data_IF_227102215318
#
_entry.id   IF_227102215318
#
_cell.length_a   1.000
_cell.length_b   1.000
_cell.length_c   1.000
_cell.angle_alpha   90.00
_cell.angle_beta   90.00
_cell.angle_gamma   90.00
#
_symmetry.space_group_name_H-M   'P 1'
#
loop_
_entity.id
_entity.type
_entity.pdbx_description
1 polymer ?
#
# COMPACT_ATOMS: atom_id res chain seq x y z
N UNK A 1 5.23 -5.65 16.89
CA UNK A 1 5.90 -6.35 17.87
C UNK A 1 5.91 -7.97 18.03
N UNK A 2 7.57 -8.36 17.77
CA UNK A 2 7.71 -9.60 17.93
C UNK A 2 7.37 -10.15 19.01
N UNK A 3 6.66 -10.98 19.13
CA UNK A 3 6.36 -12.17 20.55
C UNK A 3 7.06 -13.30 20.53
N UNK A 4 8.20 -13.56 20.78
CA UNK A 4 9.09 -14.41 21.00
C UNK A 4 8.35 -16.04 21.88
N UNK A 5 7.35 -15.95 22.05
CA UNK A 5 6.54 -17.03 22.63
C UNK A 5 4.88 -16.82 22.36
N UNK A 6 4.41 -18.07 22.01
CA UNK A 6 2.76 -17.89 22.59
C UNK A 6 2.68 -17.93 23.59
N UNK A 7 1.75 -16.91 23.59
CA UNK A 7 0.69 -16.73 24.58
C UNK A 7 -0.49 -17.21 24.62
N UNK A 8 -1.01 -18.33 25.81
CA UNK A 8 -2.13 -18.50 26.11
C UNK A 8 -2.69 -17.99 26.87
N UNK A 9 -3.93 -17.20 26.66
CA UNK A 9 -5.08 -16.42 27.59
C UNK A 9 -6.45 -17.07 27.41
N UNK A 10 -6.70 -17.65 28.58
CA UNK A 10 -8.02 -18.28 28.78
C UNK A 10 -9.32 -17.47 29.28
N UNK A 11 -10.09 -16.96 28.83
CA UNK A 11 -11.18 -16.69 28.69
C UNK A 11 -12.30 -17.46 29.69
N UNK A 12 -13.18 -17.29 30.68
CA UNK A 12 -14.05 -17.88 31.40
C UNK A 12 -14.89 -16.80 31.23
N UNK A 13 -15.76 -16.87 32.25
CA UNK A 13 -17.54 -16.28 32.62
C UNK A 13 -17.16 -14.71 32.96
N UNK A 14 -18.02 -14.03 32.52
CA UNK A 14 -18.37 -12.60 32.76
C UNK A 14 -18.58 -13.11 34.42
N UNK A 15 -18.42 -11.84 35.33
CA UNK A 15 -18.40 -11.50 36.51
C UNK A 15 -20.12 -11.24 36.51
N UNK A 16 -20.55 -10.72 37.67
CA UNK A 16 -21.80 -10.47 38.15
C UNK A 16 -22.51 -9.71 37.21
N UNK A 17 -21.90 -8.49 37.36
CA UNK A 17 -22.59 -7.12 36.75
C UNK A 17 -22.04 -7.48 35.35
N UNK A 18 -21.44 -8.21 34.71
CA UNK A 18 -21.36 -8.33 33.05
C UNK A 18 -20.45 -7.12 32.39
N UNK A 19 -19.54 -6.84 33.30
CA UNK A 19 -18.40 -5.39 32.96
C UNK A 19 -17.03 -6.23 32.79
N UNK A 20 -16.92 -7.44 33.37
CA UNK A 20 -15.62 -7.84 32.88
C UNK A 20 -15.32 -9.38 33.21
N UNK A 21 -14.45 -10.13 32.24
CA UNK A 21 -14.30 -11.18 32.66
C UNK A 21 -13.42 -11.74 33.54
N UNK A 22 -13.42 -13.12 33.79
CA UNK A 22 -12.12 -13.37 34.25
C UNK A 22 -11.23 -14.33 33.54
N UNK A 23 -9.51 -13.76 33.62
CA UNK A 23 -9.19 -14.27 32.76
C UNK A 23 -8.30 -14.88 33.68
N UNK A 24 -7.03 -15.95 32.65
CA UNK A 24 -5.70 -16.59 33.18
C UNK A 24 -4.99 -16.92 32.23
N UNK A 25 -3.65 -16.22 32.22
CA UNK A 25 -2.55 -17.04 31.52
C UNK A 25 -2.56 -18.37 32.12
N UNK A 26 -1.63 -18.93 30.91
CA UNK A 26 -1.49 -20.09 30.41
C UNK A 26 -0.06 -20.48 32.14
N UNK A 27 -0.06 -21.64 32.55
CA UNK A 27 0.74 -21.78 32.86
C UNK A 27 0.97 -20.74 34.57
N UNK A 28 -0.07 -20.21 34.92
CA UNK A 28 -0.47 -19.42 36.11
C UNK A 28 -1.57 -19.87 37.06
N UNK A 29 -1.25 -19.79 38.25
CA UNK A 29 -2.64 -19.81 39.11
C UNK A 29 -3.44 -18.54 39.74
N UNK A 30 -3.11 -17.90 39.02
CA UNK A 30 -3.52 -16.32 39.44
C UNK A 30 -4.38 -16.31 38.42
N UNK A 31 -6.25 -15.89 38.43
CA UNK A 31 -7.22 -15.54 37.72
C UNK A 31 -7.15 -13.89 37.78
N UNK A 32 -7.64 -13.19 37.07
CA UNK A 32 -7.70 -11.70 36.97
C UNK A 32 -9.12 -11.67 36.38
N UNK A 33 -9.41 -10.07 36.91
CA UNK A 33 -10.55 -9.55 36.11
C UNK A 33 -9.97 -8.53 34.83
N UNK A 34 -10.54 -8.91 33.73
CA UNK A 34 -10.23 -7.97 32.70
C UNK A 34 -12.02 -7.33 32.00
N UNK A 35 -11.52 -6.20 31.78
CA UNK A 35 -12.72 -5.66 31.41
C UNK A 35 -13.54 -6.02 30.35
N UNK A 36 -14.67 -5.81 30.38
CA UNK A 36 -15.76 -7.01 28.46
C UNK A 36 -14.92 -6.22 27.75
N UNK A 37 -15.01 -4.74 27.61
CA UNK A 37 -14.26 -4.10 26.34
C UNK A 37 -12.86 -4.54 25.78
N UNK A 38 -12.37 -4.74 26.82
CA UNK A 38 -10.78 -5.41 26.45
C UNK A 38 -10.40 -6.97 25.66
N UNK A 39 -11.59 -7.93 26.65
CA UNK A 39 -11.94 -9.04 26.36
C UNK A 39 -12.35 -9.31 24.76
N UNK A 40 -13.24 -8.26 24.63
CA UNK A 40 -14.29 -8.44 22.72
C UNK A 40 -13.48 -7.74 21.78
N UNK A 41 -12.35 -7.05 22.35
CA UNK A 41 -10.93 -7.02 21.00
C UNK A 41 -10.39 -7.68 20.58
N UNK A 42 -10.50 -8.94 21.27
CA UNK A 42 -9.46 -10.39 20.20
C UNK A 42 -10.83 -11.75 20.93
N UNK A 43 -12.02 -11.44 21.54
CA UNK A 43 -13.11 -12.59 21.65
C UNK A 43 -13.85 -12.69 20.47
N UNK A 44 -14.31 -13.75 19.71
CA UNK A 44 -15.21 -13.18 18.56
C UNK A 44 -14.38 -12.72 17.30
N UNK A 45 -13.47 -12.75 17.21
CA UNK A 45 -12.91 -11.99 16.20
C UNK A 45 -12.16 -13.25 15.13
N UNK A 46 -12.81 -12.72 13.74
CA UNK A 46 -11.95 -14.27 12.63
C UNK A 46 -10.87 -13.38 12.33
N UNK A 47 -9.86 -14.43 11.67
CA UNK A 47 -8.86 -13.98 11.10
C UNK A 47 -8.89 -12.99 9.70
N UNK A 48 -10.01 -13.31 9.39
CA UNK A 48 -10.39 -12.04 8.52
C UNK A 48 -10.25 -10.22 9.14
N UNK A 49 -10.33 -10.55 10.56
CA UNK A 49 -11.15 -9.48 11.02
C UNK A 49 -9.42 -8.29 10.93
N UNK A 50 -8.19 -9.87 10.96
CA UNK A 50 -7.30 -8.94 11.18
C UNK A 50 -6.34 -8.55 9.92
N UNK A 51 -6.75 -9.07 8.79
CA UNK A 51 -6.38 -8.72 7.40
C UNK A 51 -6.00 -7.51 7.40
N UNK A 52 -4.29 -7.29 6.70
CA UNK A 52 -4.36 -6.33 6.08
C UNK A 52 -5.22 -5.66 4.84
N UNK A 53 -6.04 -4.64 4.65
CA UNK A 53 -6.53 -4.41 3.85
C UNK A 53 -6.00 -3.76 2.76
N UNK A 54 -4.62 -3.13 2.91
CA UNK A 54 -4.34 -2.50 1.52
C UNK A 54 -3.60 -3.84 0.49
N UNK A 55 -3.71 -3.42 -0.60
CA UNK A 55 -3.62 -4.30 -1.82
C UNK A 55 -1.78 -4.66 -1.86
N UNK A 56 -0.90 -3.56 -1.79
CA UNK A 56 0.25 -3.30 -1.60
C UNK A 56 0.54 -1.69 -1.39
N UNK A 57 1.65 -1.89 0.24
CA UNK A 57 1.51 -0.48 0.47
C UNK A 57 3.31 -0.48 0.52
N UNK A 58 3.88 -0.43 -0.64
CA UNK A 58 5.01 -0.24 -0.63
C UNK A 58 5.78 1.17 -0.75
N UNK A 59 6.91 0.61 0.34
CA UNK A 59 7.59 1.99 0.66
C UNK A 59 8.24 2.61 -0.98
N UNK A 60 8.18 4.32 -1.42
CA UNK A 60 8.66 4.72 -2.38
C UNK A 60 10.27 4.58 -2.47
N UNK A 61 10.85 4.63 -0.81
CA UNK A 61 12.43 4.24 -0.55
C UNK A 61 13.03 3.02 -1.70
N UNK A 62 12.29 2.01 -1.18
CA UNK A 62 13.11 0.68 -1.91
C UNK A 62 12.36 0.59 -3.09
N UNK A 63 11.90 1.64 -3.98
CA UNK A 63 11.58 1.32 -5.27
C UNK A 63 12.77 1.51 -6.01
N UNK A 64 12.73 0.68 -6.90
CA UNK A 64 13.96 1.11 -8.28
C UNK A 64 13.34 1.37 -9.57
N UNK A 65 12.42 1.01 -9.70
CA UNK A 65 11.26 1.12 -11.30
C UNK A 65 10.11 1.01 -10.72
N UNK A 66 9.01 1.23 -11.47
CA UNK A 66 7.83 1.16 -11.99
C UNK A 66 7.01 1.06 -13.28
N UNK A 67 7.07 0.01 -13.38
CA UNK A 67 6.54 -0.10 -15.02
C UNK A 67 4.48 -0.16 -14.52
N UNK A 68 4.06 0.73 -15.45
CA UNK A 68 2.44 1.20 -15.62
C UNK A 68 2.07 0.28 -16.95
N UNK A 69 1.25 -0.56 -17.11
CA UNK A 69 0.47 -0.98 -18.22
C UNK A 69 -0.73 -0.33 -18.14
N UNK A 70 -0.82 0.34 -19.05
CA UNK A 70 -2.54 0.74 -19.38
C UNK A 70 -3.23 1.44 -20.79
N UNK A 71 -4.48 0.91 -21.16
CA UNK A 71 -4.71 0.95 -22.72
C UNK A 71 -3.42 0.16 -23.03
N UNK A 72 -2.59 -1.06 -23.19
CA UNK A 72 -2.00 -1.56 -24.00
C UNK A 72 -0.58 -1.19 -24.26
N UNK A 73 -0.28 -0.05 -23.44
CA UNK A 73 0.90 0.80 -23.44
C UNK A 73 1.65 0.74 -22.29
N UNK A 74 2.77 0.04 -22.27
CA UNK A 74 3.98 0.12 -20.78
C UNK A 74 4.89 1.39 -20.55
N UNK A 75 4.90 2.09 -19.70
CA UNK A 75 5.66 3.37 -18.81
C UNK A 75 6.51 2.66 -18.01
N UNK A 76 7.80 2.99 -18.21
CA UNK A 76 8.87 2.52 -17.19
C UNK A 76 9.67 3.81 -16.51
N UNK A 77 8.89 4.10 -14.95
CA UNK A 77 9.48 4.89 -14.49
C UNK A 77 10.36 4.55 -13.62
N UNK A 78 11.95 5.45 -13.55
CA UNK A 78 13.25 5.09 -12.84
C UNK A 78 13.31 6.02 -11.56
N UNK A 79 13.04 5.17 -10.64
CA UNK A 79 13.55 6.15 -9.21
C UNK A 79 15.36 6.51 -9.32
N UNK A 80 15.98 7.71 -9.57
CA UNK A 80 17.05 8.02 -9.14
C UNK A 80 17.33 8.71 -7.77
N UNK A 81 18.47 8.48 -7.10
CA UNK A 81 19.56 9.04 -5.80
C UNK A 81 20.21 9.43 -6.04
N UNK A 82 20.87 11.06 -5.70
CA UNK A 82 22.09 10.72 -6.05
C UNK A 82 22.41 11.42 -4.46
N UNK A 83 23.49 11.38 -3.94
CA UNK A 83 23.96 11.87 -2.90
C UNK A 83 24.55 13.32 -2.79
N UNK A 84 24.12 14.33 -2.54
CA UNK A 84 24.73 15.26 -2.12
C UNK A 84 25.27 15.98 -1.11
N UNK A 85 26.87 16.05 -0.99
CA UNK A 85 27.37 16.72 0.26
C UNK A 85 27.52 17.45 0.56
N UNK A 86 26.92 18.20 1.47
CA UNK A 86 27.12 19.57 1.70
C UNK A 86 28.33 20.54 2.40
N UNK A 87 28.88 20.98 1.20
CA UNK A 87 29.88 21.64 1.20
C UNK A 87 30.60 22.82 2.76
N UNK A 88 29.73 23.09 3.40
CA UNK A 88 29.68 23.66 5.10
C UNK A 88 29.28 22.91 6.05
N UNK A 89 29.31 21.68 5.69
CA UNK A 89 28.65 20.35 6.95
C UNK A 89 28.93 19.37 6.76
N UNK A 90 29.27 18.19 7.37
CA UNK A 90 29.39 16.91 7.14
C UNK A 90 28.40 16.01 6.88
N UNK A 91 27.10 16.89 6.57
CA UNK A 91 25.80 16.38 6.58
C UNK A 91 26.29 15.91 5.03
N UNK A 92 24.95 14.09 4.46
CA UNK A 92 24.97 14.22 3.18
C UNK A 92 23.43 14.43 3.11
N UNK A 93 23.12 15.11 1.68
CA UNK A 93 21.55 15.25 1.52
C UNK A 93 21.37 13.98 0.41
N UNK A 94 20.00 13.93 0.35
CA UNK A 94 19.49 12.78 -0.68
C UNK A 94 18.97 13.21 -1.81
N UNK A 95 19.43 13.51 -2.69
CA UNK A 95 18.03 14.20 -3.86
C UNK A 95 17.72 13.23 -4.69
N UNK A 96 16.50 12.92 -5.09
CA UNK A 96 15.29 12.16 -5.99
C UNK A 96 14.81 12.69 -6.43
N UNK A 97 15.41 12.05 -7.86
CA UNK A 97 14.50 12.35 -8.92
C UNK A 97 13.92 11.31 -9.99
N UNK A 98 13.05 10.98 -11.08
CA UNK A 98 12.24 10.28 -11.29
C UNK A 98 12.40 10.26 -13.17
N UNK A 99 12.65 9.56 -13.93
CA UNK A 99 12.46 9.56 -15.59
C UNK A 99 11.61 8.11 -15.86
N UNK A 100 11.07 9.17 -17.06
CA UNK A 100 10.79 7.75 -17.84
C UNK A 100 11.34 8.25 -19.39
N UNK A 101 11.60 6.92 -19.50
CA UNK A 101 12.96 7.03 -20.98
C UNK A 101 14.14 8.31 -21.07
N UNK A 102 13.91 9.00 -21.31
CA UNK A 102 15.00 10.26 -21.50
C UNK A 102 14.44 11.33 -21.26
N UNK A 103 12.75 11.43 -20.52
CA UNK A 103 12.27 12.43 -19.85
C UNK A 103 12.34 12.89 -17.88
N UNK A 104 12.53 14.09 -18.03
CA UNK A 104 12.55 13.87 -16.38
C UNK A 104 11.39 14.26 -15.65
N UNK A 105 10.78 13.48 -14.88
CA UNK A 105 9.31 13.55 -14.41
C UNK A 105 8.96 14.38 -13.09
N UNK A 106 7.89 15.58 -13.02
CA UNK A 106 7.81 15.91 -11.86
C UNK A 106 8.09 15.00 -10.59
N UNK A 107 8.32 15.35 -9.50
CA UNK A 107 8.29 14.71 -8.41
C UNK A 107 7.06 15.22 -7.27
N UNK A 108 6.76 15.61 -7.61
CA UNK A 108 5.35 16.16 -6.90
C UNK A 108 4.09 15.25 -7.46
N UNK A 109 4.04 15.49 -8.81
CA UNK A 109 3.44 14.59 -9.63
C UNK A 109 3.53 13.29 -9.56
N UNK A 110 4.32 12.70 -9.87
CA UNK A 110 5.11 10.86 -9.69
C UNK A 110 4.34 10.45 -7.97
N UNK A 111 5.34 11.48 -7.19
CA UNK A 111 3.91 10.90 -5.95
C UNK A 111 3.05 11.03 -5.52
N UNK A 112 2.29 11.70 -6.10
CA UNK A 112 0.64 11.92 -6.16
C UNK A 112 0.39 10.53 -6.52
N UNK A 113 0.26 10.31 -7.78
CA UNK A 113 0.35 8.91 -8.15
C UNK A 113 0.50 7.49 -7.44
N UNK A 114 1.98 7.69 -6.96
CA UNK A 114 2.18 6.43 -6.34
C UNK A 114 1.58 6.54 -5.11
N UNK A 115 1.27 7.37 -4.50
CA UNK A 115 0.81 7.51 -3.44
C UNK A 115 -0.76 6.76 -3.43
N UNK A 116 -1.27 7.24 -4.55
CA UNK A 116 -2.96 7.03 -4.88
C UNK A 116 -3.19 5.40 -4.92
N UNK A 117 -1.45 4.55 -5.70
CA UNK A 117 -1.69 3.15 -6.52
C UNK A 117 -1.44 2.48 -5.10
N UNK A 118 -0.18 2.97 -3.75
CA UNK A 118 -0.40 1.87 -2.89
C UNK A 118 -1.14 2.41 -2.24
N UNK A 119 -2.12 3.81 -1.84
CA UNK A 119 -3.09 3.77 -0.81
C UNK A 119 -4.48 2.93 -1.43
N UNK A 120 -4.48 2.55 -2.40
CA UNK A 120 -5.75 1.25 -2.71
C UNK A 120 -5.76 0.21 -1.58
N UNK A 121 -7.15 0.11 -1.39
CA UNK A 121 -7.31 -0.81 -0.45
C UNK A 121 -8.63 -1.48 -0.85
N UNK A 122 -8.79 -2.78 -0.21
CA UNK A 122 -10.07 -3.79 -0.53
C UNK A 122 -11.15 -3.57 0.38
N UNK A 123 -11.98 -3.78 -0.42
CA UNK A 123 -13.28 -3.65 0.58
C UNK A 123 -14.01 -5.12 0.98
N UNK A 124 -13.19 -6.06 0.01
CA UNK A 124 -13.63 -7.35 0.29
C UNK A 124 -12.05 -8.40 -0.34
N UNK A 125 -11.72 -8.99 0.80
CA UNK A 125 -10.79 -10.24 0.56
C UNK A 125 -11.66 -11.60 0.91
N UNK A 126 -11.18 -12.42 -0.50
CA UNK A 126 -12.06 -14.07 -0.54
C UNK A 126 -11.43 -14.40 -1.44
N UNK A 127 -10.80 -16.01 -0.81
CA UNK A 127 -10.29 -16.75 -1.99
C UNK A 127 -10.73 -17.23 -2.63
N UNK A 128 -12.45 -17.28 -2.88
CA UNK A 128 -13.30 -17.97 -3.82
C UNK A 128 -13.45 -16.43 -5.13
N UNK A 129 -12.58 -15.69 -5.11
CA UNK A 129 -13.76 -14.45 -5.87
C UNK A 129 -12.28 -14.93 -7.21
N UNK A 130 -13.11 -15.07 -7.80
CA UNK A 130 -12.42 -15.11 -9.52
C UNK A 130 -12.41 -13.90 -10.58
N UNK A 131 -10.90 -13.62 -11.23
CA UNK A 131 -10.75 -12.71 -12.39
C UNK A 131 -11.88 -13.16 -13.27
N UNK A 132 -12.69 -12.62 -13.53
CA UNK A 132 -13.67 -12.42 -14.33
C UNK A 132 -13.23 -12.16 -16.04
N UNK A 133 -12.24 -10.79 -15.98
CA UNK A 133 -11.83 -9.96 -17.27
C UNK A 133 -10.67 -9.74 -17.21
N UNK A 134 -10.14 -9.54 -18.35
CA UNK A 134 -8.62 -9.32 -18.38
C UNK A 134 -8.16 -7.63 -17.19
N UNK A 135 -7.16 -7.71 -17.33
CA UNK A 135 -6.64 -6.29 -16.20
C UNK A 135 -6.67 -4.98 -17.25
N UNK A 136 -7.04 -4.24 -16.80
CA UNK A 136 -6.86 -2.66 -17.81
C UNK A 136 -5.92 -1.82 -16.77
N UNK A 137 -5.28 -1.99 -16.01
CA UNK A 137 -4.39 -1.63 -15.55
C UNK A 137 -3.55 -2.54 -14.93
N UNK A 138 -2.19 -2.24 -14.76
CA UNK A 138 -1.29 -3.17 -14.51
C UNK A 138 -0.26 -2.27 -13.55
N UNK A 139 0.10 -2.84 -12.55
CA UNK A 139 1.43 -1.69 -12.09
C UNK A 139 2.51 -3.14 -11.56
N UNK A 140 3.92 -2.81 -12.39
CA UNK A 140 4.64 -4.41 -11.38
C UNK A 140 5.89 -3.03 -10.77
N UNK A 141 6.38 -2.97 -9.46
CA UNK A 141 7.17 -2.50 -8.81
C UNK A 141 8.10 -3.15 -8.80
N UNK A 142 9.51 -2.73 -9.23
CA UNK A 142 10.99 -3.24 -9.32
C UNK A 142 11.42 -2.99 -7.75
N UNK A 143 11.14 -3.51 -6.92
CA UNK A 143 12.05 -3.40 -5.32
C UNK A 143 13.17 -4.00 -5.17
N UNK A 144 14.06 -3.37 -4.21
CA UNK A 144 14.83 -3.33 -4.06
C UNK A 144 15.55 -5.33 -3.31
N UNK A 145 14.31 -6.07 -2.78
CA UNK A 145 14.58 -7.53 -2.18
C UNK A 145 13.31 -7.91 -3.76
N UNK A 146 12.28 -7.55 -4.39
CA UNK A 146 12.10 -8.90 -5.48
C UNK A 146 10.86 -7.73 -5.94
N UNK A 147 10.32 -8.21 -7.18
CA UNK A 147 9.36 -7.64 -8.04
C UNK A 147 7.84 -8.06 -7.09
N UNK A 148 7.03 -7.48 -7.43
CA UNK A 148 5.79 -7.20 -6.75
C UNK A 148 4.46 -6.75 -7.99
N UNK A 149 4.22 -7.77 -8.33
CA UNK A 149 2.75 -7.34 -9.84
C UNK A 149 1.68 -6.81 -9.12
N UNK A 150 0.60 -6.32 -9.34
CA UNK A 150 -0.66 -5.79 -8.81
C UNK A 150 -1.52 -5.01 -10.55
N UNK A 151 -2.24 -6.40 -10.56
CA UNK A 151 -3.25 -6.26 -12.19
C UNK A 151 -4.73 -6.22 -11.14
N UNK A 152 -4.92 -5.12 -12.13
CA UNK A 152 -6.71 -4.20 -11.66
C UNK A 152 -7.70 -4.72 -13.11
N UNK A 153 -8.37 -5.43 -12.95
CA UNK A 153 -9.84 -6.19 -13.75
C UNK A 153 -11.01 -5.66 -13.06
N UNK A 154 -11.43 -4.98 -14.41
CA UNK A 154 -13.54 -4.70 -13.98
C UNK A 154 -14.00 -6.00 -13.58
N UNK A 155 -14.14 -6.14 -11.95
CA UNK A 155 -15.38 -6.98 -11.77
C UNK A 155 -16.81 -6.83 -12.20
N UNK A 156 -17.66 -5.83 -11.31
CA UNK A 156 -18.61 -5.52 -11.91
C UNK A 156 -18.68 -4.02 -12.24
N UNK A 157 -20.49 -3.17 -11.33
CA UNK A 157 -20.54 -1.72 -11.75
C UNK A 157 -19.66 -0.89 -10.55
N UNK A 158 -19.23 -2.00 -9.38
CA UNK A 158 -18.75 -0.66 -8.05
C UNK A 158 -17.04 -1.24 -8.19
N UNK A 159 -17.14 -2.47 -8.72
CA UNK A 159 -15.59 -3.00 -7.89
C UNK A 159 -14.21 -3.34 -9.25
N UNK A 160 -13.24 -3.25 -9.11
CA UNK A 160 -11.97 -4.10 -9.92
C UNK A 160 -11.57 -5.12 -8.65
N UNK A 161 -11.32 -6.42 -9.52
CA UNK A 161 -10.64 -7.41 -9.16
C UNK A 161 -8.84 -7.09 -9.11
N UNK A 162 -8.18 -7.26 -7.81
CA UNK A 162 -7.31 -7.80 -7.95
C UNK A 162 -6.50 -9.23 -6.93
N UNK A 163 -5.33 -9.00 -6.73
CA UNK A 163 -4.90 -9.80 -5.90
C UNK A 163 -3.50 -9.20 -5.43
N UNK A 164 -4.02 -9.10 -3.90
CA UNK A 164 -3.01 -8.38 -3.16
C UNK A 164 -1.48 -8.92 -2.82
N UNK A 165 -0.49 -8.38 -1.82
CA UNK A 165 0.74 -8.72 -1.60
C UNK A 165 0.96 -9.99 -1.30
N UNK A 166 0.04 -10.70 -0.41
CA UNK A 166 0.30 -11.64 0.63
C UNK A 166 -0.90 -13.00 -0.64
N UNK A 167 -1.24 -12.35 -1.77
CA UNK A 167 -1.95 -13.86 -3.00
C UNK A 167 -3.47 -13.76 -2.83
N UNK A 168 -4.31 -12.53 -1.67
CA UNK A 168 -5.61 -13.04 -1.73
C UNK A 168 -6.40 -12.16 -2.60
N UNK A 169 -6.93 -12.86 -3.30
CA UNK A 169 -8.53 -12.00 -4.07
C UNK A 169 -8.86 -11.35 -3.43
N UNK A 170 -9.32 -10.28 -4.09
CA UNK A 170 -9.56 -9.18 -3.32
C UNK A 170 -10.29 -7.74 -4.63
N UNK A 171 -11.92 -7.01 -3.81
CA UNK A 171 -11.89 -6.58 -4.33
C UNK A 171 -12.15 -4.67 -3.92
N UNK A 172 -11.88 -3.87 -4.87
CA UNK A 172 -11.34 -2.59 -4.79
C UNK A 172 -12.30 -1.82 -5.28
N UNK A 173 -12.78 -0.73 -4.82
CA UNK A 173 -13.98 0.24 -5.15
C UNK A 173 -13.24 0.61 -6.05
N UNK A 174 -14.23 0.99 -6.95
CA UNK A 174 -14.12 1.62 -8.62
C UNK A 174 -13.63 2.95 -8.85
N UNK A 175 -14.34 3.77 -7.73
CA UNK A 175 -13.51 5.21 -7.85
C UNK A 175 -12.39 5.44 -7.43
N UNK A 176 -12.05 4.68 -6.22
CA UNK A 176 -10.78 4.41 -6.00
C UNK A 176 -9.88 4.31 -6.86
N UNK A 177 -10.07 3.13 -7.39
CA UNK A 177 -9.19 2.91 -9.13
C UNK A 177 -9.03 3.62 -10.03
N UNK A 178 -10.52 4.25 -10.13
CA UNK A 178 -10.34 5.74 -11.40
C UNK A 178 -9.63 6.58 -10.81
N UNK A 179 -10.02 7.14 -9.35
CA UNK A 179 -9.01 8.44 -9.00
C UNK A 179 -8.29 8.05 -9.42
N UNK A 180 -7.53 6.72 -8.98
CA UNK A 180 -5.75 6.68 -9.15
C UNK A 180 -4.97 6.31 -10.66
N UNK A 181 -5.95 5.92 -11.90
CA UNK A 181 -6.15 6.31 -12.90
C UNK A 181 -6.15 8.11 -13.87
N UNK A 182 -7.00 8.73 -12.81
CA UNK A 182 -6.82 10.14 -13.39
C UNK A 182 -5.83 10.79 -13.09
N UNK A 183 -5.15 10.01 -11.53
CA UNK A 183 -3.44 10.73 -10.98
C UNK A 183 -2.63 10.20 -12.22
N UNK A 184 -2.69 9.08 -12.43
CA UNK A 184 -2.12 8.14 -13.65
C UNK A 184 -1.80 9.02 -14.92
N UNK A 185 -3.37 9.61 -15.05
CA UNK A 185 -3.48 10.64 -16.44
C UNK A 185 -2.79 11.57 -16.39
N UNK A 186 -2.50 12.18 -15.16
CA UNK A 186 -1.72 13.89 -14.72
C UNK A 186 -0.40 13.54 -14.96
N UNK A 187 0.18 12.32 -14.74
CA UNK A 187 1.78 11.80 -14.55
C UNK A 187 2.03 11.54 -16.01
N UNK A 188 1.52 10.99 -16.86
CA UNK A 188 1.25 11.22 -18.09
C UNK A 188 1.53 12.44 -19.28
N UNK A 189 0.82 13.29 -18.50
CA UNK A 189 0.94 14.73 -19.12
C UNK A 189 1.74 15.76 -18.47
N UNK A 190 2.72 15.20 -17.08
CA UNK A 190 3.65 16.07 -16.56
C UNK A 190 4.78 16.21 -17.13
N UNK A 191 4.55 16.88 -18.28
CA UNK A 191 6.28 17.55 -18.96
C UNK A 191 7.07 18.29 -18.23
N UNK A 192 8.17 17.98 -17.84
CA UNK A 192 9.21 18.73 -17.36
C UNK A 192 8.98 20.51 -18.27
N UNK A 193 8.45 21.62 -17.66
CA UNK A 193 8.95 22.64 -18.36
C UNK A 193 10.37 23.19 -18.28
N UNK A 194 10.83 22.51 -19.54
CA UNK A 194 12.18 22.83 -19.52
C UNK A 194 12.59 24.14 -19.64
N UNK A 195 13.18 24.67 -18.40
CA UNK A 195 13.66 26.18 -18.19
C UNK A 195 13.78 27.11 -19.58
N UNK A 196 13.14 27.31 -20.16
CA UNK A 196 13.45 28.36 -21.47
C UNK A 196 13.42 29.90 -21.12
N UNK A 197 13.84 29.79 -19.99
CA UNK A 197 13.49 31.74 -19.66
C UNK A 197 15.11 32.37 -19.20
N UNK A 198 15.60 32.04 -20.53
CA UNK A 198 16.99 33.05 -20.44
C UNK A 198 17.31 33.53 -22.27
N UNK A 199 17.03 34.38 -22.87
CA UNK A 199 17.42 35.03 -23.11
C UNK A 199 16.35 36.13 -24.15
N UNK A 200 16.23 37.22 -23.61
CA UNK A 200 16.04 38.69 -24.70
C UNK A 200 16.43 39.86 -23.22
N UNK A 201 18.25 40.04 -23.18
CA UNK A 201 18.51 41.19 -23.45
C UNK A 201 18.77 41.76 -24.64
N UNK A 202 18.10 42.92 -24.49
CA UNK A 202 18.28 44.26 -25.77
C UNK A 202 18.69 45.00 -24.61
#
# INVERSE_FOLDING_TARGET
VTVDKDLVLYVGNANEDGGSYYVKLDGSNEVHLMTASNVETFTGKKASDFWNMYIGMENVSDLTSLDITYNGETKTYVRHVEEKKDDDSDSTTQEISYTCGDETIDKSTFTTFYSSLIGLKAQTKDESLVQAKDAEFTAVFHMTDGDLTFAYSPYDSSFYYTVDEDGVPSLVNKNNVKTMVENYGKLLAAKTEDDSSSDTAE
#
